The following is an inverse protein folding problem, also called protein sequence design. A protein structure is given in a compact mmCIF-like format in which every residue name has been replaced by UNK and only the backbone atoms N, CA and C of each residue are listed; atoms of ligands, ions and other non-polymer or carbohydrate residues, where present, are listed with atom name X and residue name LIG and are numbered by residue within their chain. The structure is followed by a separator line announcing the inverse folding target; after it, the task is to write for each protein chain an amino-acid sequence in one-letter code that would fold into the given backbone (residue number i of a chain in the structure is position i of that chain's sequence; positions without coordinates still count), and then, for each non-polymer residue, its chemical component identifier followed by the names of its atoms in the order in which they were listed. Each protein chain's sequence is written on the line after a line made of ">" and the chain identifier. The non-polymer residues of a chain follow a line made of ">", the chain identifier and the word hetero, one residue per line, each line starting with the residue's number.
data_IF_537711152734
#
_entry.id   IF_537711152734
#
_cell.length_a   1.000
_cell.length_b   1.000
_cell.length_c   1.000
_cell.angle_alpha   90.00
_cell.angle_beta   90.00
_cell.angle_gamma   90.00
#
_symmetry.space_group_name_H-M   'P 1'
#
loop_
_entity.id
_entity.type
_entity.pdbx_description
1 polymer ?
#
# COMPACT_ATOMS: atom_id res chain seq x y z
N UNK A 1 -2.71 5.42 22.29
CA UNK A 1 -1.92 6.18 21.28
C UNK A 1 -2.60 7.06 19.96
N UNK A 2 -2.46 8.19 20.49
CA UNK A 2 -2.94 8.89 19.09
C UNK A 2 -1.91 9.20 18.32
N UNK A 3 -2.03 8.37 16.72
CA UNK A 3 -1.39 8.21 15.88
C UNK A 3 -1.52 9.66 15.18
N UNK A 4 -1.10 10.65 14.83
CA UNK A 4 -0.90 11.94 14.08
C UNK A 4 -1.26 11.73 12.58
N UNK A 5 -2.24 11.47 12.32
CA UNK A 5 -2.70 11.88 10.92
C UNK A 5 -1.49 12.61 10.37
N UNK A 6 -0.37 12.05 9.59
CA UNK A 6 0.41 13.22 8.79
C UNK A 6 -0.64 13.03 7.30
N UNK A 7 -1.20 14.22 7.22
CA UNK A 7 -1.77 14.36 5.49
C UNK A 7 -0.78 13.65 4.35
N UNK A 8 -1.60 12.54 3.76
CA UNK A 8 -0.39 11.93 2.24
C UNK A 8 0.49 12.96 1.99
N UNK A 9 0.21 13.82 1.59
CA UNK A 9 0.60 14.82 0.99
C UNK A 9 1.84 15.93 1.18
N UNK A 10 2.17 16.14 2.86
CA UNK A 10 2.87 16.26 4.01
C UNK A 10 4.02 14.97 3.44
N UNK A 11 3.64 14.11 4.13
CA UNK A 11 5.02 12.42 3.64
C UNK A 11 5.21 12.23 2.33
N UNK A 12 4.44 12.28 1.48
CA UNK A 12 4.68 12.49 0.02
C UNK A 12 6.14 13.74 -0.08
N UNK A 13 5.75 14.22 0.38
CA UNK A 13 6.93 15.53 0.10
C UNK A 13 8.23 15.48 0.90
N UNK A 14 8.16 14.63 2.12
CA UNK A 14 9.10 14.70 2.74
C UNK A 14 9.53 13.28 2.36
N UNK A 15 9.53 12.35 1.76
CA UNK A 15 10.09 10.93 0.59
C UNK A 15 10.62 11.94 -0.32
N UNK A 16 9.76 12.80 -1.15
CA UNK A 16 10.90 13.20 -2.50
C UNK A 16 11.48 14.18 -2.11
N UNK A 17 11.63 14.87 -1.30
CA UNK A 17 12.79 15.44 -0.94
C UNK A 17 13.90 15.11 -0.31
N UNK A 18 13.59 14.15 0.38
CA UNK A 18 14.39 12.95 1.38
C UNK A 18 14.90 12.29 0.65
N UNK A 19 15.20 12.06 -0.68
CA UNK A 19 15.65 10.95 -1.82
C UNK A 19 15.21 9.68 -0.96
N UNK A 20 14.37 9.61 -0.39
CA UNK A 20 13.82 8.16 0.38
C UNK A 20 13.40 7.05 -1.02
N UNK A 21 14.58 5.47 -0.66
CA UNK A 21 14.80 5.04 -1.83
C UNK A 21 13.48 3.62 -1.44
N UNK A 22 13.83 3.55 0.15
CA UNK A 22 12.39 2.73 0.34
C UNK A 22 11.41 3.00 1.45
N UNK A 23 10.71 2.32 1.43
CA UNK A 23 9.23 2.86 1.95
C UNK A 23 8.79 1.33 2.55
N UNK A 24 8.60 1.09 3.79
CA UNK A 24 7.86 0.18 4.39
C UNK A 24 6.43 0.53 4.85
N UNK A 25 5.35 -0.13 4.59
CA UNK A 25 4.51 0.30 5.15
C UNK A 25 3.28 -0.81 5.84
N UNK A 26 3.56 -0.81 7.21
CA UNK A 26 2.66 -1.68 8.07
C UNK A 26 1.57 -1.44 8.57
N UNK A 27 0.24 -2.26 7.97
CA UNK A 27 -0.76 -1.88 7.56
C UNK A 27 -1.99 -2.71 8.79
N UNK A 28 -2.53 -2.12 9.55
CA UNK A 28 -3.57 -2.90 10.83
C UNK A 28 -5.11 -3.07 9.29
N UNK A 29 -5.67 -1.64 10.02
CA UNK A 29 -6.59 -1.26 9.16
C UNK A 29 -6.82 -0.71 7.96
N UNK A 30 -7.04 -0.44 7.04
CA UNK A 30 -7.32 0.37 5.92
C UNK A 30 -8.69 1.01 5.21
N UNK A 31 -8.48 2.50 6.65
CA UNK A 31 -9.38 3.29 6.15
C UNK A 31 -9.21 4.80 4.68
N UNK A 32 -8.46 4.14 3.44
CA UNK A 32 -8.28 5.11 2.81
C UNK A 32 -8.68 5.30 1.61
N UNK A 33 -9.53 6.03 1.02
CA UNK A 33 -10.47 6.28 0.17
C UNK A 33 -9.98 5.73 -1.18
N UNK A 34 -8.65 6.13 -1.65
CA UNK A 34 -8.03 5.70 -3.08
C UNK A 34 -6.86 5.20 -2.43
N UNK A 35 -6.79 3.51 -2.08
CA UNK A 35 -5.83 2.78 -2.06
C UNK A 35 -4.51 2.98 -3.31
N UNK A 36 -5.40 2.71 -4.16
CA UNK A 36 -4.55 2.30 -5.78
C UNK A 36 -4.11 4.03 -6.00
N UNK A 37 -4.59 5.02 -6.17
CA UNK A 37 -4.22 6.21 -6.62
C UNK A 37 -2.75 6.68 -4.92
N UNK A 38 -2.92 5.96 -3.96
CA UNK A 38 -1.44 6.51 -3.10
C UNK A 38 -0.52 5.41 -3.21
N UNK A 39 -1.03 4.33 -3.98
CA UNK A 39 0.38 3.49 -4.75
C UNK A 39 1.02 3.65 -5.90
N UNK A 40 -0.08 4.15 -7.02
CA UNK A 40 0.71 4.87 -7.86
C UNK A 40 1.31 6.00 -7.33
N UNK A 41 0.94 7.10 -6.82
CA UNK A 41 2.62 7.80 -6.17
C UNK A 41 3.40 7.52 -5.51
N UNK A 42 3.12 6.67 -4.39
CA UNK A 42 4.11 5.90 -3.97
C UNK A 42 5.60 4.81 -4.79
N UNK A 43 5.11 4.62 -5.93
CA UNK A 43 5.76 3.91 -6.57
C UNK A 43 6.23 5.07 -7.97
N UNK A 44 5.98 6.34 -7.63
CA UNK A 44 7.08 7.80 -8.47
C UNK A 44 8.03 7.99 -7.73
N UNK A 45 8.11 8.16 -6.20
CA UNK A 45 8.58 8.65 -5.40
C UNK A 45 9.65 7.36 -5.03
N UNK A 46 9.56 6.03 -4.56
CA UNK A 46 10.48 5.35 -4.13
C UNK A 46 10.99 3.79 -5.31
N UNK A 47 11.98 3.67 -4.98
CA UNK A 47 12.44 2.59 -5.61
C UNK A 47 11.90 1.01 -5.29
N UNK A 48 11.77 0.91 -4.44
CA UNK A 48 11.66 -0.73 -3.05
C UNK A 48 10.46 0.10 -2.33
N UNK A 49 9.28 -0.78 -2.38
CA UNK A 49 8.17 -0.50 -1.60
C UNK A 49 7.62 -1.93 -0.88
N UNK A 50 7.67 -1.86 0.34
CA UNK A 50 7.27 -3.55 1.20
C UNK A 50 6.01 -2.72 1.64
N UNK A 51 4.69 -3.72 1.98
CA UNK A 51 3.52 -3.61 2.34
C UNK A 51 3.44 -5.09 3.22
N UNK A 52 3.09 -4.51 4.58
CA UNK A 52 2.71 -6.10 5.70
C UNK A 52 1.75 -5.36 5.97
N UNK A 53 0.80 -6.52 5.73
CA UNK A 53 -0.59 -6.42 6.25
C UNK A 53 -0.58 -7.19 7.06
N UNK A 54 -0.78 -6.59 8.57
CA UNK A 54 -1.00 -7.47 9.99
C UNK A 54 -2.52 -7.58 9.94
N UNK A 55 -2.48 -8.87 11.21
CA UNK A 55 -3.86 -9.07 11.59
C UNK A 55 -4.49 -8.19 12.49
N UNK A 56 -5.62 -7.54 12.53
CA UNK A 56 -6.49 -6.60 13.03
C UNK A 56 -7.59 -7.61 13.71
N UNK A 57 -7.94 -7.65 14.94
CA UNK A 57 -9.04 -8.33 16.12
C UNK A 57 -10.46 -8.13 14.93
N UNK A 58 -9.98 -6.69 14.77
CA UNK A 58 -11.38 -5.80 14.42
C UNK A 58 -11.85 -5.86 12.97
N UNK A 59 -11.27 -6.38 12.20
CA UNK A 59 -11.08 -6.73 10.58
C UNK A 59 -11.79 -7.99 10.70
N UNK A 60 -13.28 -7.77 9.93
CA UNK A 60 -13.92 -9.33 9.39
C UNK A 60 -13.21 -10.09 8.63
N UNK A 61 -12.54 -11.99 8.50
CA UNK A 61 -12.50 -11.96 7.24
C UNK A 61 -12.51 -11.81 6.07
N UNK A 62 -13.55 -11.29 5.77
CA UNK A 62 -14.44 -10.88 3.91
C UNK A 62 -14.41 -9.28 3.94
N UNK A 63 -13.40 -8.69 5.18
CA UNK A 63 -13.72 -7.12 4.99
C UNK A 63 -11.96 -6.45 3.61
N UNK A 64 -12.90 -5.80 2.52
CA UNK A 64 -12.18 -5.37 1.35
C UNK A 64 -10.49 -5.20 2.09
N UNK A 65 -9.90 -5.82 2.15
CA UNK A 65 -8.10 -5.87 1.92
C UNK A 65 -7.38 -4.75 1.27
N UNK A 66 -6.69 -4.49 1.39
CA UNK A 66 -5.52 -3.00 0.83
C UNK A 66 -5.39 -3.94 -0.78
N UNK A 67 -5.37 -5.22 -1.15
CA UNK A 67 -5.07 -5.89 -2.55
C UNK A 67 -6.39 -6.35 -2.42
N UNK A 68 -7.25 -6.52 -1.77
CA UNK A 68 -8.61 -7.58 -1.63
C UNK A 68 -9.45 -6.77 -2.27
N UNK A 69 -9.44 -5.79 -2.96
CA UNK A 69 -10.73 -4.76 -3.30
C UNK A 69 -10.89 -5.60 -4.35
N UNK A 70 -12.79 -5.79 -4.28
CA UNK A 70 -13.24 -6.53 -5.51
C UNK A 70 -12.87 -5.60 -6.87
N UNK A 71 -13.10 -6.23 -7.80
CA UNK A 71 -13.06 -5.63 -9.15
C UNK A 71 -12.12 -4.61 -9.48
N UNK A 72 -11.31 -4.77 -9.05
CA UNK A 72 -9.61 -4.07 -9.29
C UNK A 72 -8.70 -4.81 -10.04
N UNK A 73 -8.15 -4.17 -11.12
CA UNK A 73 -7.49 -4.91 -11.95
C UNK A 73 -6.07 -4.91 -11.24
N UNK A 74 -5.74 -5.52 -10.66
CA UNK A 74 -4.56 -5.14 -10.18
C UNK A 74 -3.14 -5.64 -10.72
N UNK A 75 -2.86 -6.73 -12.31
CA UNK A 75 -2.35 -6.40 -13.14
C UNK A 75 -1.70 -5.31 -13.17
N UNK A 76 -2.92 -4.70 -13.85
CA UNK A 76 -2.42 -3.61 -14.76
C UNK A 76 -2.24 -2.36 -13.99
N UNK A 77 -2.35 -2.54 -12.61
CA UNK A 77 -1.74 -1.55 -11.47
C UNK A 77 -0.22 -1.42 -11.31
N UNK A 78 -0.39 -2.81 -10.91
CA UNK A 78 1.13 -3.18 -10.35
C UNK A 78 2.04 -2.99 -12.03
N UNK A 79 2.17 -3.12 -13.18
CA UNK A 79 2.74 -2.87 -14.56
C UNK A 79 2.48 -1.47 -14.48
N UNK A 80 2.11 -0.58 -14.00
CA UNK A 80 1.52 1.10 -13.59
C UNK A 80 2.72 1.24 -12.94
N UNK A 81 3.19 0.86 -11.76
CA UNK A 81 3.98 1.39 -10.79
C UNK A 81 5.35 0.67 -11.13
N UNK A 82 5.60 -0.39 -11.56
CA UNK A 82 7.07 -0.70 -12.41
C UNK A 82 7.17 0.15 -13.34
N UNK A 83 6.68 0.63 -14.34
CA UNK A 83 6.65 1.36 -15.49
C UNK A 83 6.90 2.88 -14.87
N UNK A 84 6.96 3.21 -13.56
CA UNK A 84 7.72 3.91 -12.79
C UNK A 84 9.04 4.05 -12.37
N UNK A 85 9.24 4.40 -10.89
CA UNK A 85 10.33 4.67 -10.43
C UNK A 85 10.80 3.27 -9.07
N UNK A 86 10.08 2.58 -9.29
CA UNK A 86 9.74 1.58 -8.24
C UNK A 86 10.09 0.23 -9.33
N UNK A 87 11.15 -0.64 -8.63
CA UNK A 87 11.89 -1.78 -8.87
C UNK A 87 11.22 -2.92 -8.05
N UNK A 88 11.14 -2.72 -7.10
CA UNK A 88 11.00 -3.61 -6.40
C UNK A 88 9.81 -3.59 -5.25
N UNK A 89 8.32 -4.45 -5.29
CA UNK A 89 7.63 -4.22 -4.75
C UNK A 89 7.16 -5.74 -3.98
N UNK A 90 7.36 -5.66 -2.53
CA UNK A 90 7.07 -6.92 -1.96
C UNK A 90 5.51 -7.14 -0.77
N UNK A 91 5.04 -7.65 -1.39
CA UNK A 91 3.41 -7.85 -0.44
C UNK A 91 3.65 -9.11 0.97
N UNK A 92 3.31 -9.12 1.87
CA UNK A 92 3.09 -9.75 2.56
C UNK A 92 1.91 -9.98 3.45
N UNK A 93 1.17 -10.77 3.58
CA UNK A 93 -0.56 -11.25 3.97
C UNK A 93 -0.25 -12.40 4.55
N UNK A 94 0.37 -12.54 5.43
CA UNK A 94 0.13 -13.83 6.21
C UNK A 94 -0.79 -14.20 6.96
N UNK A 95 -2.03 -13.10 6.82
CA UNK A 95 -2.67 -13.36 8.07
C UNK A 95 -4.32 -13.56 7.29
N UNK A 96 -4.33 -13.04 5.95
CA UNK A 96 -5.65 -13.04 5.33
C UNK A 96 -5.42 -14.18 3.79
N UNK A 97 -6.23 -15.16 3.89
CA UNK A 97 -6.42 -16.42 3.41
C UNK A 97 -7.18 -16.01 1.62
N UNK A 98 -7.55 -14.59 1.39
CA UNK A 98 -8.19 -14.36 0.47
C UNK A 98 -8.06 -13.07 -0.21
N UNK A 99 -6.94 -12.39 0.00
CA UNK A 99 -6.48 -11.03 0.13
C UNK A 99 -5.65 -10.49 -1.47
N UNK A 100 -5.55 -11.32 -2.30
CA UNK A 100 -5.61 -11.59 -3.89
C UNK A 100 -7.14 -12.19 -4.04
N UNK A 101 -8.06 -11.38 -4.74
CA UNK A 101 -8.98 -12.23 -5.47
C UNK A 101 -8.52 -13.54 -6.58
N UNK A 102 -8.75 -14.67 -6.28
CA UNK A 102 -8.67 -15.73 -7.23
C UNK A 102 -9.18 -15.54 -8.50
#
# INVERSE_FOLDING_TARGET
>A
YQTRMIRNDRLLRFIKVKKVNRIECVLTTLSIPDPVGLLLRLSEICCELRITQSKSDDIPQHANYFFGMRNVEWKNIFLSMFNRKLESLYVSNLHYDSYFPR
#
